data_IF_926516062652
#
_entry.id   IF_926516062652
#
_cell.length_a   1.000
_cell.length_b   1.000
_cell.length_c   1.000
_cell.angle_alpha   90.00
_cell.angle_beta   90.00
_cell.angle_gamma   90.00
#
_symmetry.space_group_name_H-M   'P 1'
#
loop_
_entity.id
_entity.type
_entity.pdbx_description
1 polymer ?
#
# COMPACT_ATOMS: atom_id res chain seq x y z
N UNK A 1 20.15 -7.70 24.36
CA UNK A 1 18.31 -8.38 24.25
C UNK A 1 17.41 -8.53 23.17
N UNK A 2 17.24 -9.47 22.33
CA UNK A 2 16.23 -9.09 21.27
C UNK A 2 15.15 -9.02 21.93
N UNK A 3 14.60 -7.45 21.16
CA UNK A 3 12.89 -7.58 21.21
C UNK A 3 12.00 -8.64 20.25
N UNK A 4 10.97 -9.12 20.85
CA UNK A 4 10.28 -9.93 20.38
C UNK A 4 9.70 -9.29 19.26
N UNK A 5 9.28 -10.00 18.08
CA UNK A 5 8.48 -9.60 17.20
C UNK A 5 7.50 -9.27 17.56
N UNK A 6 6.51 -10.15 18.59
CA UNK A 6 5.57 -9.82 19.30
C UNK A 6 5.23 -8.53 20.25
N UNK A 7 6.38 -8.26 20.82
CA UNK A 7 6.23 -6.83 21.33
C UNK A 7 6.29 -5.75 20.78
N UNK A 8 7.20 -6.02 19.24
CA UNK A 8 6.43 -4.89 18.05
C UNK A 8 5.41 -4.50 17.39
N UNK A 9 4.68 -6.06 17.05
CA UNK A 9 3.43 -5.73 16.51
C UNK A 9 2.59 -5.32 17.87
N UNK A 10 2.61 -5.67 19.07
CA UNK A 10 1.65 -5.35 20.27
C UNK A 10 1.69 -3.95 20.29
N UNK A 11 2.79 -3.01 20.28
CA UNK A 11 3.07 -2.01 20.81
C UNK A 11 3.13 -0.79 19.30
N UNK A 12 2.87 -1.31 18.46
CA UNK A 12 2.75 -0.97 16.92
C UNK A 12 1.05 -0.91 16.94
N UNK A 13 0.79 -1.64 17.58
CA UNK A 13 -1.11 -1.42 17.42
C UNK A 13 -1.58 -0.41 18.63
N UNK A 14 -0.71 -0.69 19.69
CA UNK A 14 -1.04 0.17 21.05
C UNK A 14 -1.12 1.82 20.42
N UNK A 15 0.38 2.09 20.14
CA UNK A 15 0.08 3.35 19.35
C UNK A 15 -0.40 3.90 18.24
N UNK A 16 -0.77 2.65 17.52
CA UNK A 16 -1.36 3.59 15.96
C UNK A 16 -0.54 3.73 15.30
N UNK A 17 0.71 3.18 14.88
CA UNK A 17 1.59 3.26 13.99
C UNK A 17 1.79 1.96 13.24
N UNK A 18 2.42 1.89 12.27
CA UNK A 18 3.27 1.24 11.64
C UNK A 18 4.59 0.31 12.35
N UNK A 19 4.72 -0.90 11.95
CA UNK A 19 6.45 -1.17 12.60
C UNK A 19 7.11 -0.72 12.14
N UNK A 20 7.18 -0.56 10.89
CA UNK A 20 8.35 0.43 10.09
C UNK A 20 8.76 1.81 10.91
N UNK A 21 7.18 2.85 11.41
CA UNK A 21 7.56 4.20 12.02
C UNK A 21 7.73 3.64 13.21
N UNK A 22 7.46 2.77 14.56
CA UNK A 22 8.29 2.65 15.23
C UNK A 22 9.30 2.11 15.53
N UNK A 23 9.85 1.36 14.25
CA UNK A 23 10.97 0.72 14.34
C UNK A 23 12.37 1.56 13.53
N UNK A 24 11.97 3.27 13.21
CA UNK A 24 12.32 3.96 12.54
C UNK A 24 12.78 3.48 11.09
N UNK A 25 12.28 2.89 10.63
CA UNK A 25 13.26 2.43 9.03
C UNK A 25 11.98 2.79 8.12
N UNK A 26 11.10 4.08 8.11
CA UNK A 26 10.88 4.84 7.24
C UNK A 26 11.72 5.45 5.70
N UNK A 27 12.89 4.94 6.22
CA UNK A 27 14.08 5.14 5.06
C UNK A 27 14.45 4.02 4.60
N UNK A 28 13.81 2.73 4.38
CA UNK A 28 14.44 1.86 3.74
C UNK A 28 13.96 2.39 2.33
N UNK A 29 15.36 2.81 1.75
CA UNK A 29 15.17 3.06 0.04
C UNK A 29 14.84 1.90 -0.34
N UNK A 30 13.66 1.82 -0.45
CA UNK A 30 12.73 1.07 -1.53
C UNK A 30 13.08 0.79 -2.88
N UNK A 31 13.69 0.78 -3.01
CA UNK A 31 14.40 0.43 -4.89
C UNK A 31 12.39 -0.21 -5.47
N UNK A 32 11.80 0.76 -5.25
CA UNK A 32 10.62 0.35 -6.09
C UNK A 32 10.49 1.76 -6.88
N UNK A 33 11.17 0.81 -7.69
CA UNK A 33 10.14 1.06 -9.32
C UNK A 33 9.66 2.19 -9.82
N UNK A 34 10.21 3.33 -10.50
CA UNK A 34 9.65 4.54 -10.25
C UNK A 34 8.13 4.63 -10.81
N UNK A 35 7.45 4.10 -9.59
CA UNK A 35 6.20 4.00 -9.84
C UNK A 35 5.59 5.96 -10.59
N UNK A 36 5.60 5.88 -11.88
CA UNK A 36 5.03 7.23 -12.41
C UNK A 36 4.41 8.06 -11.73
N UNK A 37 4.61 9.64 -11.62
CA UNK A 37 3.90 10.03 -10.70
C UNK A 37 2.48 10.14 -10.95
N UNK A 38 2.04 9.94 -12.50
CA UNK A 38 0.34 9.62 -13.27
C UNK A 38 0.11 8.20 -12.43
N UNK A 39 0.66 7.00 -11.91
CA UNK A 39 -0.40 5.73 -11.72
C UNK A 39 -0.27 6.36 -10.37
N UNK A 40 0.39 6.85 -9.33
CA UNK A 40 0.03 7.38 -7.76
C UNK A 40 -1.10 8.70 -8.23
N UNK A 41 -1.58 9.06 -9.36
CA UNK A 41 -2.14 10.09 -9.22
C UNK A 41 -3.19 9.70 -9.35
N UNK A 42 -3.71 8.56 -10.18
CA UNK A 42 -4.12 7.56 -10.79
C UNK A 42 -5.02 7.42 -9.72
N UNK A 43 -4.49 5.95 -9.09
CA UNK A 43 -4.35 4.96 -7.70
C UNK A 43 -5.68 6.20 -6.90
N UNK A 44 -4.95 7.73 -6.55
CA UNK A 44 -5.69 8.72 -5.45
C UNK A 44 -7.17 9.04 -6.31
N UNK A 45 -7.43 9.21 -7.54
CA UNK A 45 -8.16 9.44 -8.17
C UNK A 45 -9.11 8.36 -8.04
N UNK A 46 -8.97 6.55 -8.55
CA UNK A 46 -9.47 6.20 -8.15
C UNK A 46 -10.51 6.07 -6.78
N UNK A 47 -9.60 5.80 -6.17
CA UNK A 47 -9.94 5.77 -4.41
C UNK A 47 -11.12 7.36 -3.63
N UNK A 48 -11.43 8.12 -4.37
CA UNK A 48 -12.13 8.98 -4.58
C UNK A 48 -13.11 9.07 -5.12
N UNK A 49 -13.16 7.79 -5.86
CA UNK A 49 -14.63 7.23 -6.82
C UNK A 49 -15.54 7.02 -5.82
N UNK A 50 -17.14 7.08 -6.20
CA UNK A 50 -17.93 5.99 -5.37
C UNK A 50 -17.64 4.50 -5.52
N UNK A 51 -17.79 3.63 -4.64
CA UNK A 51 -17.66 2.13 -4.90
C UNK A 51 -17.73 1.39 -5.70
N UNK A 52 -19.44 1.39 -7.01
CA UNK A 52 -19.73 1.07 -7.97
C UNK A 52 -18.82 1.16 -9.00
N UNK A 53 -18.07 2.29 -9.36
CA UNK A 53 -17.44 2.97 -10.26
C UNK A 53 -16.23 2.25 -9.85
N UNK A 54 -15.65 2.57 -8.74
CA UNK A 54 -14.04 1.58 -8.12
C UNK A 54 -14.27 -0.02 -8.93
N UNK A 55 -15.62 -0.72 -8.75
CA UNK A 55 -15.52 -2.28 -8.94
C UNK A 55 -15.86 -2.63 -10.21
N UNK A 56 -16.23 -1.20 -11.14
CA UNK A 56 -16.41 -1.50 -12.25
C UNK A 56 -14.75 -1.59 -13.16
N UNK A 57 -14.14 -0.03 -12.64
CA UNK A 57 -12.43 0.05 -13.07
C UNK A 57 -11.96 -1.23 -12.69
N UNK A 58 -11.65 -1.82 -11.72
CA UNK A 58 -10.71 -2.69 -11.28
C UNK A 58 -11.21 -4.12 -11.79
N UNK A 59 -12.32 -4.27 -12.14
CA UNK A 59 -13.25 -5.58 -13.03
C UNK A 59 -12.32 -5.43 -14.27
N UNK A 60 -12.59 -4.55 -15.20
CA UNK A 60 -11.70 -4.36 -16.86
C UNK A 60 -10.46 -4.01 -16.71
N UNK A 61 -9.71 -3.55 -15.30
CA UNK A 61 -8.41 -3.73 -15.20
C UNK A 61 -7.79 -5.20 -15.27
N UNK A 62 -8.37 -5.85 -14.41
CA UNK A 62 -8.18 -7.26 -14.24
C UNK A 62 -8.44 -8.16 -15.81
N UNK A 63 -9.77 -7.60 -16.40
CA UNK A 63 -9.55 -8.14 -17.72
C UNK A 63 -8.71 -8.12 -18.78
N UNK A 64 -8.11 -6.65 -18.12
CA UNK A 64 -6.85 -6.62 -19.26
C UNK A 64 -5.56 -6.83 -18.85
N UNK A 65 -5.54 -7.26 -17.53
CA UNK A 65 -4.02 -7.72 -17.67
C UNK A 65 -4.48 -9.72 -17.75
N UNK A 66 -5.54 -10.28 -17.46
CA UNK A 66 -5.41 -11.22 -17.96
C UNK A 66 -5.51 -11.49 -19.21
N UNK A 67 -5.84 -10.59 -20.26
CA UNK A 67 -5.88 -10.61 -21.55
C UNK A 67 -4.53 -10.19 -22.12
N UNK A 68 -3.48 -9.65 -21.20
CA UNK A 68 -2.01 -9.12 -21.76
C UNK A 68 -0.95 -10.18 -20.80
N UNK A 69 -1.83 -10.93 -20.24
CA UNK A 69 -0.76 -12.49 -19.27
C UNK A 69 -0.62 -13.57 -20.01
#
# INVERSE_FOLDING_TARGET
MRLSDEMIIRLSVALGISSDQLLGLTEIEQTHSHLSLRITRRMRELDRLPENKKKTILQVLDDLIRANS
#
